data_IF_976573066979
#
_entry.id   IF_976573066979
#
_cell.length_a   1.000
_cell.length_b   1.000
_cell.length_c   1.000
_cell.angle_alpha   90.00
_cell.angle_beta   90.00
_cell.angle_gamma   90.00
#
_symmetry.space_group_name_H-M   'P 1'
#
loop_
_entity.id
_entity.type
_entity.pdbx_description
1 polymer ?
#
# COMPACT_ATOMS: atom_id res chain seq x y z
N UNK A 1 -9.75 9.20 5.17
CA UNK A 1 -7.75 8.88 5.14
C UNK A 1 -6.71 10.36 4.92
N UNK A 2 -5.63 9.62 6.16
CA UNK A 2 -5.09 11.17 5.98
C UNK A 2 -3.02 10.95 5.87
N UNK A 3 -3.38 9.73 5.48
CA UNK A 3 -1.65 8.86 5.47
C UNK A 3 -1.21 9.51 4.19
N UNK A 4 -1.55 10.00 2.91
CA UNK A 4 -1.58 10.12 1.65
C UNK A 4 -1.61 9.51 0.60
N UNK A 5 -0.67 9.28 -0.29
CA UNK A 5 -0.17 8.40 -1.41
C UNK A 5 1.28 7.20 -0.87
N UNK A 6 0.91 6.23 -1.27
CA UNK A 6 2.11 5.50 -0.81
C UNK A 6 3.24 6.07 -1.57
N UNK A 7 2.44 6.10 -2.91
CA UNK A 7 3.70 6.36 -4.05
C UNK A 7 4.99 7.38 -3.82
N UNK A 8 4.30 8.86 -2.83
CA UNK A 8 4.74 9.72 -2.15
C UNK A 8 5.64 9.69 -1.08
N UNK A 9 5.20 8.84 -0.47
CA UNK A 9 6.22 8.24 0.50
C UNK A 9 7.56 7.43 0.39
N UNK A 10 7.14 6.74 -0.63
CA UNK A 10 8.60 5.82 -1.45
C UNK A 10 9.08 7.19 -1.96
N UNK A 11 8.74 7.72 -2.99
CA UNK A 11 9.94 8.68 -3.47
C UNK A 11 9.98 9.58 -2.46
N UNK A 12 9.79 10.29 -0.94
CA UNK A 12 9.97 10.83 -0.73
C UNK A 12 11.88 10.04 0.28
N UNK A 13 12.08 8.92 0.21
CA UNK A 13 13.19 8.26 1.03
C UNK A 13 14.16 8.57 -0.17
N UNK A 14 14.89 8.44 1.07
CA UNK A 14 16.44 8.75 0.56
C UNK A 14 17.15 7.58 -0.34
N UNK A 15 16.77 6.38 1.00
CA UNK A 15 17.19 4.92 0.36
C UNK A 15 15.98 4.22 -0.02
N UNK A 16 15.79 3.41 -0.81
CA UNK A 16 14.40 2.15 -0.72
C UNK A 16 15.04 0.90 -1.23
N UNK A 17 14.82 -0.05 -0.40
CA UNK A 17 15.51 -1.46 -0.73
C UNK A 17 14.36 -1.89 -1.73
N UNK A 18 14.97 -2.97 -2.51
CA UNK A 18 14.37 -4.12 -2.64
C UNK A 18 13.49 -4.90 -1.37
N UNK A 19 13.83 -4.85 -0.02
CA UNK A 19 13.15 -5.37 1.22
C UNK A 19 12.11 -4.35 0.89
N UNK A 20 12.07 -3.06 1.41
CA UNK A 20 10.71 -2.41 1.25
C UNK A 20 9.89 -2.08 -0.24
N UNK A 21 10.02 -2.53 -1.06
CA UNK A 21 9.14 -2.82 -2.61
C UNK A 21 8.97 -4.15 -2.17
N UNK A 22 9.51 -4.96 -1.41
CA UNK A 22 8.09 -6.29 -1.28
C UNK A 22 7.31 -6.29 -0.32
N UNK A 23 7.88 -5.77 0.66
CA UNK A 23 6.95 -5.46 1.71
C UNK A 23 5.74 -4.46 1.45
N UNK A 24 6.00 -3.63 0.35
CA UNK A 24 5.01 -2.84 -0.07
C UNK A 24 3.99 -3.73 -0.87
N UNK A 25 4.72 -4.24 -1.99
CA UNK A 25 3.63 -5.06 -2.99
C UNK A 25 3.05 -6.45 -2.23
N UNK A 26 4.03 -6.84 -1.07
CA UNK A 26 3.05 -6.97 -0.09
C UNK A 26 1.22 -7.01 0.43
N UNK A 27 1.43 -5.79 0.76
CA UNK A 27 0.08 -5.39 1.43
C UNK A 27 -0.87 -4.87 0.03
N UNK A 28 -0.30 -4.58 -0.73
CA UNK A 28 -1.12 -4.60 -2.29
C UNK A 28 -2.01 -5.65 -2.34
N UNK A 29 -1.24 -6.88 -2.61
CA UNK A 29 -1.70 -8.12 -2.88
C UNK A 29 -2.69 -8.78 -2.24
N UNK A 30 -2.58 -8.48 -0.35
CA UNK A 30 -3.03 -8.74 0.10
C UNK A 30 -4.47 -7.83 0.48
N UNK A 31 -4.87 -6.78 -0.28
CA UNK A 31 -6.16 -5.99 -0.48
C UNK A 31 -6.42 -6.50 -1.28
N UNK A 32 -5.60 -7.26 -3.02
CA UNK A 32 -6.64 -7.80 -4.56
C UNK A 32 -6.46 -9.07 -3.59
N UNK A 33 -6.35 -9.92 -3.01
CA UNK A 33 -6.73 -10.65 -2.45
C UNK A 33 -7.97 -11.29 -2.04
N UNK A 34 -7.98 -9.98 -1.27
CA UNK A 34 -9.18 -9.34 -0.61
C UNK A 34 -10.53 -9.63 -1.52
N UNK A 35 -10.54 -8.28 -2.32
CA UNK A 35 -11.19 -8.16 -3.26
C UNK A 35 -11.65 -9.29 -3.79
N UNK A 36 -10.52 -10.66 -4.39
CA UNK A 36 -11.18 -11.76 -5.29
C UNK A 36 -11.67 -12.67 -4.20
N UNK A 37 -11.52 -12.64 -3.37
CA UNK A 37 -12.17 -13.56 -2.18
C UNK A 37 -13.44 -12.90 -2.13
N UNK A 38 -13.99 -11.78 -2.91
CA UNK A 38 -15.36 -11.25 -2.74
C UNK A 38 -15.91 -11.17 -3.98
N UNK A 39 -15.25 -11.60 -4.94
CA UNK A 39 -15.66 -12.10 -6.40
C UNK A 39 -16.00 -10.57 -6.80
N UNK A 40 -14.66 -9.58 -6.38
CA UNK A 40 -14.45 -8.00 -6.88
C UNK A 40 -13.23 -7.84 -7.83
N UNK A 41 -13.23 -7.34 -9.10
CA UNK A 41 -12.06 -7.01 -9.60
C UNK A 41 -11.62 -5.60 -9.62
N UNK A 42 -10.49 -5.26 -8.86
CA UNK A 42 -10.31 -3.86 -8.56
C UNK A 42 -10.55 -2.87 -10.10
N UNK A 43 -9.94 -3.56 -11.09
CA UNK A 43 -9.56 -2.97 -12.34
C UNK A 43 -8.65 -1.81 -12.25
N UNK A 44 -8.30 -0.98 -11.35
CA UNK A 44 -7.95 0.10 -11.70
C UNK A 44 -6.79 0.18 -10.71
N UNK A 45 -6.04 -0.68 -10.60
CA UNK A 45 -4.50 -0.52 -9.84
C UNK A 45 -3.64 0.34 -10.75
N UNK A 46 -3.55 1.53 -9.74
CA UNK A 46 -2.36 2.22 -9.97
C UNK A 46 -2.28 3.29 -8.74
N UNK A 47 -1.02 3.20 -8.69
CA UNK A 47 -0.44 4.03 -7.47
C UNK A 47 -1.24 5.58 -6.51
N UNK A 48 -1.64 6.29 -7.16
CA UNK A 48 -2.56 7.26 -7.30
C UNK A 48 -4.00 6.57 -6.65
N UNK A 49 -4.00 5.11 -6.68
CA UNK A 49 -5.47 4.74 -5.72
C UNK A 49 -4.77 3.81 -4.29
N UNK A 50 -3.16 3.69 -4.43
CA UNK A 50 -2.41 3.11 -3.11
C UNK A 50 -2.58 4.23 -1.66
N UNK A 51 -3.80 4.17 -0.77
CA UNK A 51 -3.65 5.09 -0.02
C UNK A 51 -2.90 4.52 1.59
N UNK A 52 -1.78 5.24 2.02
CA UNK A 52 -1.88 5.16 2.91
C UNK A 52 -2.83 5.32 4.83
N UNK A 53 -2.98 4.29 5.56
CA UNK A 53 -3.92 4.12 6.40
C UNK A 53 -3.61 5.40 7.44
N UNK A 54 -2.59 5.94 7.49
CA UNK A 54 -1.98 6.67 8.79
C UNK A 54 -0.58 6.99 7.97
N UNK A 55 -0.04 8.49 8.21
CA UNK A 55 1.44 9.09 8.13
C UNK A 55 2.67 8.34 9.12
N UNK A 56 1.78 7.54 9.72
CA UNK A 56 2.64 7.38 11.17
C UNK A 56 4.13 5.84 10.65
N UNK A 57 4.71 6.68 10.66
CA UNK A 57 5.78 4.88 10.34
C UNK A 57 5.64 4.04 11.53
N UNK A 58 5.35 3.01 11.10
CA UNK A 58 5.25 1.63 12.23
C UNK A 58 3.67 1.43 12.31
N UNK A 59 2.72 2.47 12.11
CA UNK A 59 1.65 2.03 12.73
C UNK A 59 0.92 0.38 12.69
N UNK A 60 0.57 -0.36 13.40
CA UNK A 60 0.40 -1.85 13.45
C UNK A 60 -0.75 -1.87 13.06
N UNK A 61 -0.84 -2.83 12.04
CA UNK A 61 -2.38 -3.14 11.73
C UNK A 61 -3.16 -3.67 12.33
N UNK A 62 -4.50 -3.02 13.09
CA UNK A 62 -5.41 -3.19 13.85
C UNK A 62 -6.25 -3.98 13.19
N UNK A 63 -7.22 -5.06 13.62
CA UNK A 63 -7.94 -5.85 12.93
C UNK A 63 -9.28 -5.29 12.54
#
# INVERSE_FOLDING_TARGET
>A
VTGGELFEDIVAREFYSEADASHCIQQVLEAVRHCHESNIVHRDLKPENLLLASKTKGAAVRR
#
